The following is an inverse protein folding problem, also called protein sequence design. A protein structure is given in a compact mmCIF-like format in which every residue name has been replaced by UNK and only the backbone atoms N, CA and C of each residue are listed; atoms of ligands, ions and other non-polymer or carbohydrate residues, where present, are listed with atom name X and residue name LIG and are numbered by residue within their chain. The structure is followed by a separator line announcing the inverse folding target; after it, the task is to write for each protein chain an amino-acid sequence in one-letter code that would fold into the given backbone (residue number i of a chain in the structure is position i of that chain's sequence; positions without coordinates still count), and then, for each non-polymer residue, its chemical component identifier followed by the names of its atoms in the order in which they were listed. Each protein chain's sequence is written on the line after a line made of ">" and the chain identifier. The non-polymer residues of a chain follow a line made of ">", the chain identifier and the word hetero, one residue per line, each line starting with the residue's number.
data_IF_311079105597
#
_entry.id   IF_311079105597
#
_cell.length_a   1.000
_cell.length_b   1.000
_cell.length_c   1.000
_cell.angle_alpha   90.00
_cell.angle_beta   90.00
_cell.angle_gamma   90.00
#
_symmetry.space_group_name_H-M   'P 1'
#
loop_
_entity.id
_entity.type
_entity.pdbx_description
1 polymer ?
#
# COMPACT_ATOMS: atom_id res chain seq x y z
N UNK A 1 41.99 -27.76 13.23
CA UNK A 1 40.73 -27.45 12.09
C UNK A 1 39.78 -26.41 11.96
N UNK A 2 39.63 -25.20 13.03
CA UNK A 2 38.75 -23.96 13.34
C UNK A 2 39.00 -22.90 12.45
N UNK A 3 40.42 -22.81 11.97
CA UNK A 3 40.88 -21.62 11.42
C UNK A 3 40.44 -21.57 9.71
N UNK A 4 40.29 -23.18 9.02
CA UNK A 4 39.49 -22.87 7.77
C UNK A 4 38.61 -22.56 7.46
N UNK A 5 37.60 -23.02 8.14
CA UNK A 5 35.69 -22.41 8.27
C UNK A 5 35.87 -20.92 8.51
N UNK A 6 36.32 -20.35 9.18
CA UNK A 6 36.63 -18.91 9.32
C UNK A 6 37.05 -17.92 7.99
N UNK A 7 37.49 -18.56 7.48
CA UNK A 7 37.79 -17.83 6.18
C UNK A 7 37.09 -18.29 5.00
N UNK A 8 36.28 -19.17 5.04
CA UNK A 8 35.36 -19.29 3.52
C UNK A 8 34.02 -18.82 3.68
N UNK A 9 33.68 -18.39 5.34
CA UNK A 9 32.39 -17.50 5.25
C UNK A 9 32.36 -16.35 5.58
N UNK A 10 33.90 -15.64 5.63
CA UNK A 10 34.31 -13.96 5.50
C UNK A 10 33.99 -13.35 4.56
N UNK A 11 34.28 -14.43 3.69
CA UNK A 11 34.76 -13.57 2.33
C UNK A 11 33.50 -13.86 1.34
N UNK A 12 32.36 -14.46 1.76
CA UNK A 12 31.26 -14.16 1.08
C UNK A 12 30.32 -12.95 1.77
N UNK A 13 30.06 -12.94 2.82
CA UNK A 13 29.15 -11.60 3.77
C UNK A 13 30.23 -10.46 2.91
N UNK A 14 31.46 -10.14 2.54
CA UNK A 14 31.60 -8.79 2.28
C UNK A 14 32.02 -8.88 0.86
N UNK A 15 31.77 -10.12 -0.05
CA UNK A 15 31.18 -9.98 -1.23
C UNK A 15 29.54 -9.26 -1.75
N UNK A 16 28.67 -9.82 -0.98
CA UNK A 16 27.62 -9.61 -0.95
C UNK A 16 27.26 -7.98 -0.87
N UNK A 17 27.52 -7.05 0.71
CA UNK A 17 27.62 -6.15 0.49
C UNK A 17 28.37 -5.36 -0.32
N UNK A 18 29.11 -5.72 -0.93
CA UNK A 18 29.86 -5.09 -2.25
C UNK A 18 28.79 -5.08 -3.42
N UNK A 19 28.37 -6.15 -3.67
CA UNK A 19 27.09 -6.17 -5.07
C UNK A 19 25.79 -5.32 -4.45
N UNK A 20 24.95 -5.30 -3.30
CA UNK A 20 24.34 -4.15 -2.96
C UNK A 20 24.53 -3.23 -2.99
N UNK A 21 25.96 -2.58 -3.02
CA UNK A 21 26.17 -0.97 -2.52
C UNK A 21 26.44 -0.77 -3.94
N UNK A 22 27.16 -1.84 -5.00
CA UNK A 22 27.22 -1.62 -5.90
C UNK A 22 26.45 -1.41 -7.09
N UNK A 23 25.18 -2.13 -6.81
CA UNK A 23 23.81 -1.86 -7.32
C UNK A 23 23.34 -0.76 -7.06
N UNK A 24 23.01 -0.54 -5.98
CA UNK A 24 22.69 1.00 -5.43
C UNK A 24 23.39 2.12 -5.79
N UNK A 25 24.39 2.34 -5.96
CA UNK A 25 25.29 3.10 -6.79
C UNK A 25 24.69 3.10 -8.71
N UNK A 26 24.50 2.28 -9.11
CA UNK A 26 24.43 2.27 -10.70
C UNK A 26 23.04 2.76 -10.75
N UNK A 27 21.86 2.14 -9.65
CA UNK A 27 20.71 2.74 -10.06
C UNK A 27 21.01 4.27 -9.68
N UNK A 28 21.79 4.44 -8.69
CA UNK A 28 21.38 6.10 -8.48
C UNK A 28 22.45 7.08 -9.69
N UNK A 29 22.89 6.55 -9.78
CA UNK A 29 23.87 7.08 -11.29
C UNK A 29 23.11 7.59 -12.23
N UNK A 30 22.19 6.06 -13.17
CA UNK A 30 21.85 6.26 -13.87
C UNK A 30 20.14 6.91 -13.70
N UNK A 31 20.15 6.95 -11.96
CA UNK A 31 18.41 7.70 -12.47
C UNK A 31 18.68 9.60 -12.24
N UNK A 32 20.15 9.64 -11.63
CA UNK A 32 20.77 11.21 -12.39
C UNK A 32 20.66 11.62 -13.27
N UNK A 33 21.48 10.21 -14.40
CA UNK A 33 21.42 10.86 -15.89
C UNK A 33 20.07 10.76 -16.42
N UNK A 34 19.19 9.90 -15.95
CA UNK A 34 17.81 10.24 -16.74
C UNK A 34 16.96 11.51 -16.01
N UNK A 35 17.45 11.88 -14.81
CA UNK A 35 16.65 12.90 -14.50
C UNK A 35 17.50 14.23 -15.49
N UNK A 36 18.58 14.15 -15.23
CA UNK A 36 19.26 15.97 -15.84
C UNK A 36 18.99 15.50 -17.44
N UNK A 37 18.91 14.33 -17.90
CA UNK A 37 18.57 14.61 -19.36
C UNK A 37 16.93 14.82 -19.61
N UNK A 38 15.97 14.45 -18.65
CA UNK A 38 14.81 15.33 -18.73
C UNK A 38 14.44 16.66 -18.35
N UNK A 39 15.44 17.03 -17.36
CA UNK A 39 15.20 18.20 -17.09
C UNK A 39 15.82 19.13 -18.33
N UNK A 40 17.02 18.97 -18.66
CA UNK A 40 17.34 19.41 -20.30
C UNK A 40 16.53 19.53 -21.17
N UNK A 41 15.57 18.46 -21.53
CA UNK A 41 14.39 18.66 -22.29
C UNK A 41 13.40 19.44 -22.13
N UNK A 42 12.66 19.30 -20.88
CA UNK A 42 11.53 19.83 -20.36
C UNK A 42 11.56 20.11 -18.60
N UNK A 43 11.79 21.36 -18.61
CA UNK A 43 11.48 22.48 -16.90
C UNK A 43 10.48 22.22 -16.53
N UNK A 44 9.41 21.91 -17.46
CA UNK A 44 7.97 21.41 -16.55
C UNK A 44 7.88 19.76 -15.82
N UNK A 45 8.69 18.96 -16.70
CA UNK A 45 9.05 17.57 -16.07
C UNK A 45 10.15 17.74 -15.00
N UNK A 46 11.02 18.62 -14.94
CA UNK A 46 11.87 18.56 -14.01
C UNK A 46 11.44 19.19 -12.67
N UNK A 47 10.63 20.11 -12.65
CA UNK A 47 9.59 20.31 -11.76
C UNK A 47 8.57 19.25 -10.84
N UNK A 48 8.02 18.63 -11.65
CA UNK A 48 7.39 17.89 -11.35
C UNK A 48 8.41 16.80 -10.64
N UNK A 49 9.45 16.29 -11.15
CA UNK A 49 10.31 15.41 -10.61
C UNK A 49 11.30 15.76 -9.38
N UNK A 50 11.09 17.25 -9.17
CA UNK A 50 11.93 17.75 -7.95
C UNK A 50 10.55 17.61 -6.70
N UNK A 51 9.34 17.71 -7.32
CA UNK A 51 7.60 17.50 -6.07
C UNK A 51 8.00 16.50 -6.15
N UNK A 52 8.21 15.32 -6.93
CA UNK A 52 7.67 13.69 -6.26
C UNK A 52 9.22 13.85 -5.61
N UNK A 53 10.39 14.17 -5.46
CA UNK A 53 11.48 13.84 -4.91
C UNK A 53 11.55 14.55 -3.12
N UNK A 54 10.67 15.46 -3.34
CA UNK A 54 10.41 16.39 -1.53
C UNK A 54 9.15 15.73 -1.37
N UNK A 55 8.28 15.34 -2.17
CA UNK A 55 6.78 13.90 -1.68
C UNK A 55 7.53 12.86 -1.16
N UNK A 56 8.62 12.24 -2.02
CA UNK A 56 9.17 10.71 -1.32
C UNK A 56 10.44 11.12 -0.32
N UNK A 57 10.70 12.00 0.16
CA UNK A 57 12.05 12.26 0.91
C UNK A 57 10.83 12.77 2.42
N UNK A 58 9.35 13.25 2.16
CA UNK A 58 8.55 13.36 3.28
C UNK A 58 8.01 12.09 4.02
N UNK A 59 7.39 10.90 2.58
CA UNK A 59 7.28 9.50 2.92
C UNK A 59 8.92 8.92 3.90
N UNK A 60 9.38 8.87 3.26
CA UNK A 60 10.88 8.68 4.43
C UNK A 60 10.72 9.28 5.49
N UNK A 61 10.88 10.33 5.55
CA UNK A 61 10.79 11.42 6.92
C UNK A 61 9.74 10.51 7.84
N UNK A 62 8.27 10.27 7.28
CA UNK A 62 7.32 9.58 8.01
C UNK A 62 7.72 8.18 8.29
N UNK A 63 9.18 7.81 8.14
CA UNK A 63 8.80 6.23 8.22
C UNK A 63 8.23 5.04 7.52
N UNK A 64 8.09 5.66 6.22
CA UNK A 64 7.89 4.59 4.94
C UNK A 64 8.22 3.41 5.05
N UNK A 65 9.38 3.06 5.06
CA UNK A 65 10.49 1.76 5.55
C UNK A 65 10.78 1.59 6.64
N UNK A 66 10.11 2.14 7.82
CA UNK A 66 10.17 1.71 9.21
C UNK A 66 9.07 0.91 9.60
N UNK A 67 8.11 0.85 8.82
CA UNK A 67 6.88 0.38 9.33
C UNK A 67 6.40 -1.23 8.60
N UNK A 68 7.88 -1.53 7.89
CA UNK A 68 7.45 -2.92 6.93
C UNK A 68 6.50 -3.89 7.84
N UNK A 69 7.31 -4.69 8.80
CA UNK A 69 7.73 -5.45 10.19
C UNK A 69 6.29 -5.18 10.19
N UNK A 70 5.41 -4.22 10.78
CA UNK A 70 3.70 -3.83 11.59
C UNK A 70 2.40 -4.04 9.98
N UNK A 71 3.38 -3.92 9.07
CA UNK A 71 2.77 -4.09 7.96
C UNK A 71 2.29 -5.62 7.80
N UNK A 72 3.10 -6.38 7.76
CA UNK A 72 3.56 -7.67 7.79
C UNK A 72 2.74 -8.50 8.28
N UNK A 73 2.46 -8.03 9.88
CA UNK A 73 1.63 -8.49 10.68
C UNK A 73 0.26 -8.73 10.54
N UNK A 74 -0.26 -7.52 10.03
CA UNK A 74 -1.30 -6.65 9.91
C UNK A 74 -2.03 -7.81 8.62
N UNK A 75 -0.90 -7.95 7.27
CA UNK A 75 -1.30 -9.11 6.20
C UNK A 75 -1.43 -10.35 7.01
N UNK A 76 -0.80 -11.08 7.82
CA UNK A 76 -0.94 -11.89 8.77
C UNK A 76 -2.38 -12.89 9.21
N UNK A 77 -2.64 -11.30 10.17
CA UNK A 77 -3.85 -11.08 11.33
C UNK A 77 -5.00 -11.88 10.75
N UNK A 78 -5.74 -11.62 9.55
CA UNK A 78 -7.00 -12.41 9.34
C UNK A 78 -6.63 -13.74 9.24
N UNK A 79 -5.27 -14.12 8.66
CA UNK A 79 -5.65 -15.86 8.74
C UNK A 79 -5.24 -16.59 9.98
N UNK A 80 -4.34 -16.16 10.68
CA UNK A 80 -4.54 -16.29 12.66
C UNK A 80 -5.88 -16.21 13.57
N UNK A 81 -6.57 -15.56 12.89
CA UNK A 81 -8.19 -15.55 13.31
C UNK A 81 -8.95 -16.87 13.26
N UNK A 82 -9.11 -17.51 11.95
CA UNK A 82 -9.56 -18.83 11.89
C UNK A 82 -10.28 -18.61 10.50
N UNK A 83 -10.82 -19.49 10.21
CA UNK A 83 -12.01 -19.46 8.90
C UNK A 83 -13.51 -18.75 9.30
N UNK A 84 -13.80 -19.01 10.37
CA UNK A 84 -15.27 -18.95 11.10
C UNK A 84 -15.16 -17.56 11.81
N UNK A 85 -13.49 -16.90 12.71
CA UNK A 85 -13.88 -15.57 13.01
C UNK A 85 -13.47 -14.87 11.61
N UNK A 86 -13.00 -14.90 11.09
CA UNK A 86 -12.67 -14.65 9.39
C UNK A 86 -14.58 -14.08 8.55
N UNK A 87 -15.12 -15.32 8.53
CA UNK A 87 -16.30 -15.14 7.94
C UNK A 87 -17.20 -14.33 8.78
N UNK A 88 -17.24 -14.03 10.20
CA UNK A 88 -17.62 -13.43 11.25
C UNK A 88 -17.42 -11.92 10.57
N UNK A 89 -15.92 -11.46 10.95
CA UNK A 89 -15.83 -10.21 10.99
C UNK A 89 -15.80 -9.70 9.33
N UNK A 90 -15.95 -10.49 8.35
CA UNK A 90 -16.02 -10.14 6.96
C UNK A 90 -17.67 -9.84 6.92
N UNK A 91 -18.15 -10.76 7.26
CA UNK A 91 -20.07 -10.49 6.99
C UNK A 91 -20.24 -9.19 7.68
N UNK A 92 -19.04 -8.68 8.62
CA UNK A 92 -19.79 -7.79 9.94
C UNK A 92 -19.17 -6.63 8.73
N UNK A 93 -18.33 -6.49 8.68
CA UNK A 93 -17.55 -5.48 7.54
C UNK A 93 -18.42 -4.96 6.19
N UNK A 94 -18.99 -6.12 5.49
CA UNK A 94 -20.05 -6.04 4.44
C UNK A 94 -21.19 -5.20 4.75
N UNK A 95 -21.92 -5.34 6.14
CA UNK A 95 -22.85 -4.54 6.61
C UNK A 95 -22.59 -3.34 7.16
N UNK A 96 -21.75 -2.82 6.54
CA UNK A 96 -21.15 -1.41 7.05
C UNK A 96 -21.54 -0.70 8.04
N UNK A 97 -21.80 -1.59 9.16
CA UNK A 97 -22.15 -1.19 10.18
C UNK A 97 -21.84 0.34 10.82
N UNK A 98 -22.59 1.18 11.65
CA UNK A 98 -22.62 2.64 11.65
C UNK A 98 -21.02 2.50 12.92
N UNK A 99 -21.07 1.28 13.78
CA UNK A 99 -20.10 1.86 14.98
C UNK A 99 -18.87 0.73 14.94
N UNK A 100 -18.69 0.36 13.62
CA UNK A 100 -17.43 -0.14 13.14
C UNK A 100 -15.71 1.07 12.93
N UNK A 101 -14.87 0.12 13.65
CA UNK A 101 -13.59 1.31 13.65
C UNK A 101 -13.22 1.28 12.20
N UNK A 102 -13.45 2.45 11.40
CA UNK A 102 -13.10 1.80 9.65
C UNK A 102 -11.60 1.61 9.28
N UNK A 103 -11.03 2.17 10.59
CA UNK A 103 -9.55 1.64 10.04
C UNK A 103 -8.98 0.44 10.29
N UNK A 104 -9.70 -0.19 10.89
CA UNK A 104 -9.97 -2.02 10.82
C UNK A 104 -10.31 -2.95 9.93
N UNK A 105 -11.40 -2.21 9.66
CA UNK A 105 -12.12 -2.80 8.11
C UNK A 105 -11.47 -2.29 7.40
N UNK A 106 -10.79 -0.84 7.03
CA UNK A 106 -9.80 -0.78 5.98
C UNK A 106 -8.90 -1.77 5.71
N UNK A 107 -7.92 -2.06 7.21
CA UNK A 107 -6.72 -2.73 7.19
C UNK A 107 -6.90 -4.40 6.80
N UNK A 108 -8.27 -4.89 7.14
CA UNK A 108 -8.95 -5.96 7.26
C UNK A 108 -9.15 -6.51 5.22
N UNK A 109 -9.76 -5.61 4.82
CA UNK A 109 -10.29 -5.47 3.35
C UNK A 109 -8.93 -5.28 2.52
N UNK A 110 -8.19 -4.19 2.75
CA UNK A 110 -6.86 -4.76 2.12
C UNK A 110 -6.12 -5.43 2.18
N UNK A 111 -5.93 -6.55 3.48
CA UNK A 111 -5.56 -7.82 3.53
C UNK A 111 -5.91 -8.76 2.81
N UNK A 112 -7.12 -8.68 2.78
CA UNK A 112 -8.03 -9.54 1.84
C UNK A 112 -7.60 -9.56 0.12
N UNK A 113 -7.87 -8.18 -0.02
CA UNK A 113 -7.40 -8.08 -1.61
C UNK A 113 -6.02 -8.41 -1.99
N UNK A 114 -4.99 -8.14 -1.36
CA UNK A 114 -3.75 -8.93 -1.21
C UNK A 114 -3.73 -10.50 -1.42
N UNK A 115 -4.84 -11.42 -0.41
CA UNK A 115 -4.61 -12.47 -0.52
C UNK A 115 -5.57 -13.59 -1.73
N UNK A 116 -6.56 -12.22 -1.98
CA UNK A 116 -6.94 -12.66 -3.16
C UNK A 116 -6.27 -13.35 -4.61
N UNK A 117 -5.01 -12.12 -4.19
CA UNK A 117 -4.00 -12.45 -5.43
C UNK A 117 -3.21 -13.47 -5.15
N UNK A 118 -3.10 -13.63 -3.80
CA UNK A 118 -2.09 -14.69 -3.77
C UNK A 118 -2.61 -15.92 -4.31
N UNK A 119 -4.41 -16.18 -3.81
CA UNK A 119 -5.39 -17.46 -4.06
C UNK A 119 -5.33 -17.42 -5.53
N UNK A 120 -5.39 -16.44 -6.26
CA UNK A 120 -5.49 -16.22 -8.07
C UNK A 120 -4.32 -16.84 -8.01
N UNK A 121 -3.00 -16.74 -7.96
CA UNK A 121 -1.55 -17.65 -8.25
C UNK A 121 -1.35 -18.84 -8.10
N UNK A 122 -1.88 -19.41 -6.74
CA UNK A 122 -2.47 -20.84 -6.52
C UNK A 122 -3.23 -21.58 -7.69
N UNK A 123 -4.91 -20.73 -7.89
CA UNK A 123 -5.13 -21.23 -8.70
C UNK A 123 -4.88 -21.25 -10.02
N UNK A 124 -3.95 -19.89 -10.45
CA UNK A 124 -3.46 -20.35 -12.00
C UNK A 124 -2.07 -21.26 -12.28
N UNK A 125 -1.57 -21.32 -11.53
CA UNK A 125 -0.34 -22.68 -11.41
C UNK A 125 -1.24 -24.14 -11.04
N UNK A 126 -2.79 -24.28 -10.79
CA UNK A 126 -3.12 -25.55 -11.41
C UNK A 126 -4.11 -25.82 -11.94
N UNK A 127 -3.92 -24.49 -13.11
CA UNK A 127 -5.33 -24.50 -14.43
C UNK A 127 -3.86 -24.83 -15.37
N UNK A 128 -4.33 -26.12 -16.52
CA UNK A 128 -3.59 -25.92 -17.60
C UNK A 128 -3.14 -24.68 -18.33
N UNK A 129 -2.73 -24.39 -18.68
CA UNK A 129 -2.22 -22.84 -19.48
C UNK A 129 -2.45 -22.02 -18.47
N UNK A 130 -2.23 -21.93 -17.37
CA UNK A 130 -2.21 -20.81 -16.21
C UNK A 130 -0.58 -20.23 -16.90
N UNK A 131 -0.19 -18.70 -16.64
CA UNK A 131 0.92 -18.11 -16.66
C UNK A 131 1.00 -17.60 -15.60
N UNK A 132 2.04 -18.45 -14.78
CA UNK A 132 2.39 -18.14 -13.64
C UNK A 132 3.68 -16.86 -13.03
N UNK A 133 4.17 -16.19 -14.52
CA UNK A 133 4.63 -15.43 -14.19
C UNK A 133 4.08 -14.32 -13.98
N UNK A 134 2.73 -14.13 -14.87
CA UNK A 134 2.23 -13.15 -14.78
C UNK A 134 1.69 -13.04 -13.45
N UNK A 135 1.32 -14.31 -12.78
CA UNK A 135 0.48 -13.74 -11.41
C UNK A 135 1.29 -13.43 -10.82
N UNK A 136 2.91 -13.96 -10.66
CA UNK A 136 3.16 -13.75 -9.59
C UNK A 136 3.51 -12.32 -9.66
N UNK A 137 4.25 -11.52 -10.92
CA UNK A 137 3.89 -10.07 -10.81
C UNK A 137 2.65 -9.46 -10.18
N UNK A 138 2.06 -9.97 -10.59
CA UNK A 138 0.79 -9.51 -10.16
C UNK A 138 0.20 -9.41 -8.60
N UNK A 139 1.02 -10.47 -8.04
CA UNK A 139 0.89 -10.56 -6.33
C UNK A 139 2.01 -9.38 -5.99
N UNK A 140 3.32 -9.47 -6.77
CA UNK A 140 3.94 -8.21 -5.98
C UNK A 140 3.67 -7.09 -6.00
N UNK A 141 2.68 -6.55 -7.35
CA UNK A 141 2.18 -5.28 -7.33
C UNK A 141 1.14 -5.37 -6.14
N UNK A 142 0.20 -6.14 -6.12
CA UNK A 142 -0.65 -5.97 -5.12
C UNK A 142 -0.12 -6.11 -3.37
N UNK A 143 1.05 -6.25 -3.37
CA UNK A 143 1.40 -6.37 -2.26
C UNK A 143 1.96 -5.03 -2.14
N UNK A 144 2.74 -4.56 -3.19
CA UNK A 144 3.29 -3.12 -3.16
C UNK A 144 2.47 -1.71 -2.30
N UNK A 145 0.81 -2.19 -3.61
CA UNK A 145 -0.35 -1.19 -3.48
C UNK A 145 -1.18 -1.49 -1.91
N UNK A 146 -1.04 -2.77 -1.41
CA UNK A 146 -1.63 -3.02 -0.02
C UNK A 146 -0.91 -2.18 0.88
N UNK A 147 0.69 -2.09 1.06
CA UNK A 147 1.32 -1.48 1.66
C UNK A 147 1.79 0.00 1.52
N UNK A 148 1.19 0.66 0.35
CA UNK A 148 1.44 1.79 0.22
C UNK A 148 -0.16 2.40 0.34
N UNK A 149 -1.23 1.23 0.09
CA UNK A 149 -2.70 1.89 1.29
C UNK A 149 -2.65 1.98 2.36
N UNK A 150 -2.01 1.17 3.04
CA UNK A 150 -1.72 0.82 5.00
C UNK A 150 -1.06 2.51 5.38
N UNK A 151 0.07 2.34 4.35
CA UNK A 151 1.06 3.68 4.73
C UNK A 151 -0.24 5.38 4.53
N UNK A 152 -0.56 4.96 3.74
CA UNK A 152 -1.55 6.49 3.35
C UNK A 152 -2.56 6.39 4.50
N UNK A 153 -3.60 5.36 4.16
CA UNK A 153 -4.70 5.91 5.22
C UNK A 153 -4.88 5.31 6.21
N UNK A 154 -3.41 4.64 6.75
CA UNK A 154 -4.09 4.11 8.48
C UNK A 154 -2.72 4.53 8.94
N UNK A 155 -0.99 4.54 8.71
CA UNK A 155 -0.32 5.15 9.41
C UNK A 155 0.29 6.69 9.28
N UNK A 156 -0.14 7.38 8.02
CA UNK A 156 0.54 8.64 7.93
C UNK A 156 -0.95 9.31 6.87
N UNK A 157 -2.24 9.31 7.64
CA UNK A 157 -3.00 9.62 6.93
C UNK A 157 -3.05 11.67 6.64
N UNK A 158 -3.34 12.11 5.84
CA UNK A 158 -3.25 12.92 5.01
C UNK A 158 -3.97 13.47 3.93
N UNK A 159 -5.21 14.60 3.65
CA UNK A 159 -5.81 14.23 2.73
C UNK A 159 -4.92 14.40 1.06
N UNK A 160 -3.97 15.14 0.89
CA UNK A 160 -3.15 15.26 0.31
C UNK A 160 -2.75 14.15 -0.29
N UNK A 161 -2.70 12.65 0.35
CA UNK A 161 -2.25 11.75 -0.31
C UNK A 161 -3.07 10.87 -0.50
N UNK A 162 -4.15 10.76 0.17
CA UNK A 162 -5.19 9.72 0.41
C UNK A 162 -5.94 9.75 -0.82
N UNK A 163 -6.55 11.27 -1.46
CA UNK A 163 -7.34 11.37 -2.74
C UNK A 163 -6.59 11.12 -4.01
N UNK A 164 -4.73 10.92 -4.24
CA UNK A 164 -4.35 10.16 -5.37
C UNK A 164 -4.84 8.48 -4.75
N UNK A 165 -4.91 8.05 -3.26
CA UNK A 165 -5.13 7.09 -3.47
C UNK A 165 -6.49 6.68 -3.57
N UNK A 166 -7.46 7.38 -3.64
CA UNK A 166 -8.98 6.73 -3.50
C UNK A 166 -9.04 6.96 -5.09
N UNK A 167 -8.16 7.80 -6.42
CA UNK A 167 -8.45 7.82 -7.52
C UNK A 167 -7.81 6.78 -7.88
N UNK A 168 -6.72 6.04 -7.59
CA UNK A 168 -5.73 4.84 -7.95
C UNK A 168 -7.07 3.56 -7.99
N UNK A 169 -7.52 3.91 -6.38
CA UNK A 169 -8.35 2.43 -6.03
C UNK A 169 -9.69 2.92 -6.89
N UNK A 170 -10.15 3.56 -7.49
CA UNK A 170 -11.57 3.82 -8.04
C UNK A 170 -11.22 3.11 -9.81
N UNK A 171 -10.13 3.70 -10.26
CA UNK A 171 -9.57 2.80 -11.33
C UNK A 171 -9.22 1.71 -11.65
N UNK A 172 -8.42 0.63 -10.67
CA UNK A 172 -7.84 -0.55 -10.19
C UNK A 172 -9.46 -1.12 -10.10
N UNK A 173 -10.49 -0.74 -9.27
CA UNK A 173 -11.91 -1.23 -9.25
C UNK A 173 -12.47 -1.55 -10.64
N UNK A 174 -13.14 -0.36 -11.43
CA UNK A 174 -12.89 -0.37 -12.85
C UNK A 174 -12.36 -1.17 -13.43
N UNK A 175 -10.64 -1.52 -13.59
CA UNK A 175 -10.33 -2.35 -14.80
C UNK A 175 -10.35 -3.63 -14.18
N UNK A 176 -10.80 -4.14 -13.05
CA UNK A 176 -11.12 -5.48 -12.59
C UNK A 176 -12.52 -5.53 -12.82
N UNK A 177 -13.32 -5.16 -12.83
CA UNK A 177 -14.51 -5.26 -13.62
C UNK A 177 -14.53 -5.44 -15.22
N UNK A 178 -13.72 -4.73 -15.80
CA UNK A 178 -13.69 -4.78 -17.10
C UNK A 178 -12.70 -6.35 -17.42
N UNK A 179 -12.14 -6.24 -16.77
CA UNK A 179 -11.49 -7.58 -16.99
C UNK A 179 -12.05 -9.09 -16.59
N UNK A 180 -13.40 -8.87 -15.71
CA UNK A 180 -14.07 -9.71 -15.49
C UNK A 180 -15.16 -10.34 -16.48
N UNK A 181 -15.36 -9.11 -17.44
CA UNK A 181 -16.39 -8.89 -18.43
C UNK A 181 -15.66 -9.52 -19.72
N UNK A 182 -14.08 -8.79 -19.83
CA UNK A 182 -13.34 -9.09 -20.88
C UNK A 182 -13.22 -10.83 -20.95
N UNK A 183 -12.80 -11.91 -19.46
CA UNK A 183 -12.74 -12.59 -18.98
C UNK A 183 -13.43 -13.86 -18.66
N UNK A 184 -15.06 -13.25 -19.24
CA UNK A 184 -15.94 -14.30 -19.48
C UNK A 184 -16.50 -15.66 -20.38
N UNK A 185 -15.27 -15.71 -20.90
CA UNK A 185 -14.54 -16.92 -21.78
C UNK A 185 -14.44 -18.12 -21.18
N UNK A 186 -13.62 -17.81 -20.01
CA UNK A 186 -13.46 -18.26 -18.61
C UNK A 186 -14.50 -18.42 -17.59
N UNK A 187 -14.84 -19.56 -17.22
CA UNK A 187 -16.33 -19.04 -16.45
C UNK A 187 -14.80 -18.37 -14.63
N UNK A 188 -13.72 -19.51 -14.42
CA UNK A 188 -13.32 -19.44 -12.98
C UNK A 188 -12.26 -17.59 -13.14
N UNK A 189 -11.09 -17.18 -14.13
CA UNK A 189 -10.64 -15.77 -14.13
C UNK A 189 -11.87 -14.92 -13.68
N UNK A 190 -13.12 -15.20 -14.86
CA UNK A 190 -13.98 -14.41 -14.23
C UNK A 190 -14.87 -13.74 -12.92
N UNK A 191 -15.15 -14.85 -12.55
CA UNK A 191 -15.48 -14.87 -11.19
C UNK A 191 -14.03 -14.12 -10.07
N UNK A 192 -13.42 -14.70 -10.31
CA UNK A 192 -11.77 -14.04 -8.83
C UNK A 192 -12.05 -12.47 -9.41
N UNK A 193 -12.03 -12.29 -11.30
CA UNK A 193 -11.87 -10.67 -11.40
C UNK A 193 -13.12 -10.18 -10.40
N UNK A 194 -14.78 -10.65 -10.48
CA UNK A 194 -15.46 -10.17 -9.78
C UNK A 194 -15.27 -9.87 -8.41
N UNK A 195 -14.85 -11.44 -7.77
CA UNK A 195 -14.30 -11.09 -5.84
C UNK A 195 -13.68 -10.39 -5.58
N UNK A 196 -12.66 -10.17 -6.84
CA UNK A 196 -11.75 -8.89 -6.37
C UNK A 196 -12.60 -7.19 -6.26
N UNK A 197 -13.03 -7.51 -7.60
CA UNK A 197 -13.74 -5.76 -7.70
C UNK A 197 -14.49 -5.64 -6.87
N UNK A 198 -15.38 -6.79 -5.86
CA UNK A 198 -15.95 -6.12 -5.06
C UNK A 198 -15.32 -6.34 -2.87
N UNK A 199 -14.26 -7.23 -3.53
CA UNK A 199 -13.34 -6.68 -2.53
C UNK A 199 -13.04 -5.25 -2.08
N UNK A 200 -12.18 -4.72 -3.31
CA UNK A 200 -11.80 -3.78 -3.61
C UNK A 200 -12.85 -2.84 -3.53
N UNK A 201 -14.01 -2.52 -4.21
CA UNK A 201 -15.34 -1.95 -4.06
C UNK A 201 -15.59 -1.41 -2.31
N UNK A 202 -15.52 -2.30 -1.68
CA UNK A 202 -15.42 -2.39 -0.08
C UNK A 202 -14.50 -1.72 0.69
N UNK A 203 -13.30 -2.17 0.39
CA UNK A 203 -11.92 -1.61 0.85
C UNK A 203 -12.06 0.69 0.56
N UNK A 204 -12.46 0.26 -0.97
CA UNK A 204 -12.62 1.90 -1.58
C UNK A 204 -13.94 2.71 -0.36
N UNK A 205 -15.03 1.93 -0.36
CA UNK A 205 -16.06 2.72 0.73
C UNK A 205 -15.29 3.00 1.87
N UNK A 206 -14.25 2.17 2.28
CA UNK A 206 -13.70 2.60 3.38
C UNK A 206 -12.76 3.89 3.57
N UNK A 207 -11.93 3.69 2.42
CA UNK A 207 -10.83 4.47 2.07
C UNK A 207 -11.67 5.67 2.10
N UNK A 208 -13.11 6.08 1.25
CA UNK A 208 -14.11 6.90 1.52
C UNK A 208 -14.23 8.09 2.59
N UNK A 209 -14.60 6.75 3.50
CA UNK A 209 -14.81 7.28 5.01
C UNK A 209 -13.70 8.01 5.77
N UNK A 210 -12.36 6.77 5.31
CA UNK A 210 -11.28 7.91 5.68
C UNK A 210 -10.39 8.91 5.27
N UNK A 211 -11.10 9.37 4.37
CA UNK A 211 -10.66 10.42 3.75
C UNK A 211 -11.35 11.23 3.71
N UNK A 212 -12.96 11.52 4.00
CA UNK A 212 -13.64 12.56 4.21
C UNK A 212 -13.62 12.60 6.15
N UNK A 213 -13.42 11.84 7.18
CA UNK A 213 -12.96 11.71 8.32
C UNK A 213 -11.48 13.07 8.70
N UNK A 214 -10.57 12.42 7.57
CA UNK A 214 -9.45 13.12 7.59
C UNK A 214 -9.74 15.09 7.33
N UNK A 215 -10.26 15.08 6.32
CA UNK A 215 -10.66 16.09 5.46
C UNK A 215 -11.51 16.93 6.25
N UNK A 216 -12.41 16.95 7.48
CA UNK A 216 -13.41 17.25 8.67
C UNK A 216 -12.56 17.62 9.98
N UNK A 217 -11.49 16.70 9.90
CA UNK A 217 -10.14 17.16 11.25
C UNK A 217 -9.41 18.27 10.74
N UNK A 218 -9.11 18.24 9.12
CA UNK A 218 -7.79 19.54 9.16
C UNK A 218 -8.99 20.71 9.13
N UNK A 219 -10.18 20.68 8.89
CA UNK A 219 -11.18 21.88 8.47
C UNK A 219 -11.18 22.62 9.80
N UNK A 220 -11.44 21.34 11.22
CA UNK A 220 -11.69 21.88 12.52
C UNK A 220 -10.69 22.32 13.15
N UNK A 221 -9.59 22.25 12.81
CA UNK A 221 -7.97 22.04 13.46
C UNK A 221 -7.78 23.78 12.73
N UNK A 222 -8.27 24.06 11.38
CA UNK A 222 -7.73 25.25 10.74
C UNK A 222 -8.35 26.17 11.40
N UNK A 223 -9.87 26.01 11.59
CA UNK A 223 -10.97 27.08 12.27
C UNK A 223 -9.99 27.33 13.90
N UNK A 224 -9.76 26.03 14.77
CA UNK A 224 -9.36 26.42 15.91
C UNK A 224 -8.01 27.78 15.79
N UNK A 225 -6.90 27.02 14.87
CA UNK A 225 -5.50 28.04 14.59
C UNK A 225 -6.30 29.50 14.21
N UNK A 226 -7.35 29.77 13.54
CA UNK A 226 -7.51 31.13 12.90
C UNK A 226 -8.09 31.44 14.37
N UNK A 227 -8.83 31.19 15.47
CA UNK A 227 -9.50 31.57 16.37
C UNK A 227 -7.99 31.86 17.70
N UNK A 228 -7.13 30.76 17.77
CA UNK A 228 -6.01 31.01 18.57
C UNK A 228 -4.92 31.59 18.06
N UNK A 229 -4.46 32.45 18.54
CA UNK A 229 -2.65 33.12 17.40
C UNK A 229 -1.87 32.30 17.62
N UNK A 230 -1.46 31.75 16.69
CA UNK A 230 -0.19 31.23 16.64
C UNK A 230 0.37 31.00 18.28
N UNK A 231 0.26 29.75 18.91
CA UNK A 231 1.38 29.73 19.68
C UNK A 231 1.19 28.11 20.27
N UNK A 232 0.47 26.90 19.70
CA UNK A 232 0.49 25.67 20.36
C UNK A 232 1.20 24.40 19.11
N UNK A 233 2.18 23.55 19.97
CA UNK A 233 3.04 22.70 19.24
C UNK A 233 1.75 21.85 18.91
N UNK A 234 2.72 21.54 17.68
CA UNK A 234 2.09 20.10 16.65
C UNK A 234 2.21 18.74 17.31
N UNK A 235 2.82 18.73 18.67
CA UNK A 235 2.84 17.26 19.77
C UNK A 235 1.05 16.87 20.28
N UNK A 236 0.39 18.07 20.54
CA UNK A 236 -1.30 18.17 21.19
C UNK A 236 -1.85 17.14 20.18
N UNK A 237 -1.26 17.77 18.65
CA UNK A 237 -2.56 17.14 17.64
C UNK A 237 -2.25 15.69 17.41
N UNK A 238 -1.53 14.93 17.94
CA UNK A 238 -1.65 13.71 17.26
C UNK A 238 -2.13 13.07 18.44
N UNK A 239 -2.36 13.01 19.56
CA UNK A 239 -3.12 12.40 20.56
C UNK A 239 -4.37 12.25 20.43
N UNK A 240 -5.05 13.64 20.20
CA UNK A 240 -6.56 13.77 19.81
C UNK A 240 -7.38 12.77 18.93
N UNK A 241 -6.41 12.88 17.78
CA UNK A 241 -6.68 11.90 16.35
C UNK A 241 -6.40 10.73 16.44
N UNK A 242 -6.05 10.25 17.82
CA UNK A 242 -5.87 8.61 18.04
C UNK A 242 -7.19 8.26 18.79
N UNK A 243 -7.94 9.10 19.40
CA UNK A 243 -8.80 8.79 20.31
C UNK A 243 -9.75 9.03 19.62
N UNK A 244 -10.02 9.51 18.59
CA UNK A 244 -11.17 9.81 17.68
C UNK A 244 -11.27 8.86 16.60
N UNK A 245 -10.44 7.66 15.78
CA UNK A 245 -10.26 6.90 15.35
C UNK A 245 -10.34 5.40 15.98
#
# INVERSE_FOLDING_TARGET
>A
MQSLRARLFGTRETQDLSLVDHARRWVSDTGMQVYQCIGANSPWAQRRIDDIAVQAGELERRGYLNHFRDFNETLVKPLKSGTRALVALVKATVQCAPDQNAVYAFSLWNALCFWFSVILLIVSLLLPGGSGIVEIVSVFYSYIAAYTYDFVFVRAPRTQWMLPGVVIMVLWVALQVITGIGGLVYIVPAVMAFIRAASASVLLLYAVRLYRAAQSAEESGQQESGWLGSGWSGSARREVMIEML
#
